data_IF_741721393068
#
_entry.id   IF_741721393068
#
_cell.length_a   1.000
_cell.length_b   1.000
_cell.length_c   1.000
_cell.angle_alpha   90.00
_cell.angle_beta   90.00
_cell.angle_gamma   90.00
#
_symmetry.space_group_name_H-M   'P 1'
#
loop_
_entity.id
_entity.type
_entity.pdbx_description
1 polymer ?
#
# COMPACT_ATOMS: atom_id res chain seq x y z
N UNK A 1 -15.12 16.78 -0.99
CA UNK A 1 -15.56 15.20 -1.24
C UNK A 1 -13.73 14.75 -1.36
N UNK A 2 -13.36 13.85 0.28
CA UNK A 2 -11.70 14.41 -0.11
C UNK A 2 -11.24 13.47 -1.21
N UNK A 3 -10.78 13.70 -2.11
CA UNK A 3 -9.44 12.59 -2.74
C UNK A 3 -8.54 12.40 -2.01
N UNK A 4 -8.82 11.60 -0.71
CA UNK A 4 -7.27 10.96 -0.38
C UNK A 4 -6.72 10.16 -1.36
N UNK A 5 -5.21 10.29 -1.28
CA UNK A 5 -4.30 9.95 -2.87
C UNK A 5 -4.36 8.28 -2.82
N UNK A 6 -5.53 7.90 -2.35
CA UNK A 6 -5.37 5.91 -2.36
C UNK A 6 -6.69 5.95 -2.57
N UNK A 7 -6.22 4.20 -3.68
CA UNK A 7 -7.25 3.76 -4.76
C UNK A 7 -7.95 2.77 -4.18
N UNK A 8 -8.94 2.93 -3.79
CA UNK A 8 -10.05 2.33 -3.22
C UNK A 8 -9.92 0.71 -3.71
N UNK A 9 -9.88 0.48 -4.69
CA UNK A 9 -9.96 -0.57 -5.58
C UNK A 9 -9.01 -1.68 -5.75
N UNK A 10 -7.95 -0.65 -5.11
CA UNK A 10 -6.43 -1.43 -4.81
C UNK A 10 -6.02 -2.10 -3.89
N UNK A 11 -5.07 -3.15 -3.29
CA UNK A 11 -4.76 -3.34 -2.57
C UNK A 11 -3.67 -2.48 -1.76
N UNK A 12 -3.71 -2.73 -0.59
CA UNK A 12 -2.71 -1.77 0.52
C UNK A 12 -1.31 -1.78 -0.17
N UNK A 13 -0.69 -3.44 -0.81
CA UNK A 13 0.74 -3.11 -1.21
C UNK A 13 0.84 -2.44 -2.20
N UNK A 14 0.06 -2.59 -3.85
CA UNK A 14 -0.51 -1.43 -4.86
C UNK A 14 -0.23 -0.09 -4.00
N UNK A 15 -1.43 -0.14 -3.28
CA UNK A 15 -1.70 1.72 -3.12
C UNK A 15 -0.06 2.76 -2.15
N UNK A 16 0.74 1.32 -1.41
CA UNK A 16 2.00 1.66 -0.87
C UNK A 16 2.95 1.92 -1.77
N UNK A 17 3.16 0.94 -2.61
CA UNK A 17 4.53 0.75 -3.59
C UNK A 17 4.23 2.06 -4.98
N UNK A 18 2.75 2.33 -5.32
CA UNK A 18 2.62 2.63 -6.46
C UNK A 18 3.50 4.20 -6.60
N UNK A 19 3.85 4.82 -5.99
CA UNK A 19 4.47 6.04 -5.79
C UNK A 19 5.87 5.70 -6.98
N UNK A 20 6.33 4.38 -5.95
CA UNK A 20 7.79 4.32 -6.46
C UNK A 20 7.99 2.73 -7.34
N UNK A 21 6.77 2.34 -7.85
CA UNK A 21 7.03 1.33 -8.63
C UNK A 21 8.16 1.10 -9.34
N UNK A 22 8.99 2.03 -10.12
CA UNK A 22 10.29 1.74 -10.57
C UNK A 22 10.90 1.10 -9.64
N UNK A 23 11.07 0.81 -7.78
CA UNK A 23 12.14 0.34 -7.55
C UNK A 23 11.84 -1.08 -7.21
N UNK A 24 10.30 -1.12 -7.06
CA UNK A 24 9.54 -2.58 -7.07
C UNK A 24 10.21 -3.50 -8.80
N UNK A 25 10.53 -2.96 -9.43
CA UNK A 25 10.11 -2.93 -11.17
C UNK A 25 11.64 -4.20 -11.50
N UNK A 26 11.58 -5.14 -12.04
CA UNK A 26 12.74 -5.51 -13.04
C UNK A 26 12.43 -5.51 -14.31
N UNK A 27 13.13 -5.06 -15.19
CA UNK A 27 13.11 -5.75 -17.05
C UNK A 27 11.43 -5.09 -17.11
N UNK A 28 10.78 -4.10 -16.75
CA UNK A 28 9.75 -3.64 -16.27
C UNK A 28 8.29 -4.07 -16.07
N UNK A 29 8.55 -5.74 -15.06
CA UNK A 29 7.87 -6.37 -14.24
C UNK A 29 7.91 -6.07 -13.04
N UNK A 30 6.63 -5.51 -12.63
CA UNK A 30 6.52 -5.60 -11.14
C UNK A 30 6.58 -6.76 -10.42
N UNK A 31 7.48 -6.59 -9.65
CA UNK A 31 7.87 -8.13 -8.63
C UNK A 31 6.69 -7.78 -7.21
N UNK A 32 5.41 -8.86 -7.87
CA UNK A 32 5.03 -8.45 -6.26
C UNK A 32 5.40 -8.60 -4.76
N UNK A 33 6.73 -9.72 -5.12
CA UNK A 33 7.20 -10.25 -3.48
C UNK A 33 7.98 -8.78 -3.20
N UNK A 34 8.23 -8.35 -3.77
CA UNK A 34 9.17 -7.02 -3.63
C UNK A 34 7.85 -5.98 -2.91
N UNK A 35 6.43 -5.73 -3.88
CA UNK A 35 5.96 -4.91 -3.43
C UNK A 35 4.93 -5.25 -1.83
N UNK A 36 5.03 -6.25 -1.60
CA UNK A 36 4.64 -7.15 -0.41
C UNK A 36 5.24 -7.05 0.97
N UNK A 37 6.82 -7.45 0.65
CA UNK A 37 7.66 -7.17 1.58
C UNK A 37 7.64 -5.30 1.80
N UNK A 38 7.93 -4.47 1.03
CA UNK A 38 7.79 -2.83 1.47
C UNK A 38 6.27 -2.88 2.32
N UNK A 39 5.06 -3.41 1.51
CA UNK A 39 3.66 -3.84 2.42
C UNK A 39 3.73 -3.91 3.66
N UNK A 40 4.27 -5.41 3.84
CA UNK A 40 4.06 -5.51 5.59
C UNK A 40 5.46 -5.17 6.26
N UNK A 41 6.06 -4.32 5.93
CA UNK A 41 7.03 -3.21 6.77
C UNK A 41 5.85 -2.22 7.10
N UNK A 42 5.62 -1.33 6.13
CA UNK A 42 4.86 -0.12 6.11
C UNK A 42 3.52 -0.74 7.26
N UNK A 43 2.99 -1.58 7.17
CA UNK A 43 1.46 -2.25 7.55
C UNK A 43 1.90 -2.48 8.94
N UNK A 44 3.16 -2.73 9.91
CA UNK A 44 3.81 -2.70 10.74
C UNK A 44 4.51 -1.43 11.30
N UNK A 45 4.88 -0.85 10.66
CA UNK A 45 5.59 0.65 11.03
C UNK A 45 4.16 1.22 11.65
N UNK A 46 3.23 1.26 11.25
CA UNK A 46 2.23 2.72 11.14
C UNK A 46 0.85 1.58 11.75
N UNK A 47 0.83 0.24 12.09
CA UNK A 47 -0.20 -0.43 12.74
C UNK A 47 -1.11 0.00 11.87
N UNK A 48 -1.06 -0.93 10.20
CA UNK A 48 -2.45 -0.97 9.49
C UNK A 48 -2.77 -2.41 10.01
N UNK A 49 -3.82 -2.01 10.64
CA UNK A 49 -5.17 -3.32 10.79
C UNK A 49 -5.52 -3.97 9.63
N UNK A 50 -5.04 -4.62 8.99
CA UNK A 50 -5.87 -5.70 7.98
C UNK A 50 -5.60 -7.44 7.93
N UNK A 51 -6.32 -7.88 6.86
CA UNK A 51 -5.75 -9.69 7.50
C UNK A 51 -4.77 -9.69 6.56
N UNK A 52 -3.92 -9.46 5.51
CA UNK A 52 -2.79 -9.22 4.78
C UNK A 52 -3.09 -7.47 4.03
N UNK A 53 -1.30 -7.45 3.80
CA UNK A 53 -1.33 -6.31 2.62
C UNK A 53 -2.23 -6.28 0.84
N UNK A 54 -2.69 -7.80 0.94
CA UNK A 54 -3.53 -7.71 -0.66
C UNK A 54 -4.69 -7.56 -0.22
N UNK A 55 -5.06 -7.08 0.80
CA UNK A 55 -6.39 -6.79 1.33
C UNK A 55 -7.16 -5.30 0.63
N UNK A 56 -8.09 -5.12 -0.26
CA UNK A 56 -8.38 -4.38 -0.93
C UNK A 56 -8.75 -2.60 0.31
N UNK A 57 -8.33 -2.04 -0.28
CA UNK A 57 -8.28 -0.68 0.22
C UNK A 57 -9.35 -0.23 0.97
N UNK A 58 -10.02 0.27 0.04
CA UNK A 58 -11.82 0.68 0.41
C UNK A 58 -12.77 -0.38 1.26
N UNK A 59 -12.05 -1.74 1.59
CA UNK A 59 -12.31 -1.99 3.11
C UNK A 59 -11.93 -1.72 3.84
N UNK A 60 -11.26 -1.14 4.22
CA UNK A 60 -10.47 -0.75 5.62
C UNK A 60 -11.24 0.67 6.27
N UNK A 61 -11.26 0.67 7.80
CA UNK A 61 -11.60 2.23 8.02
C UNK A 61 -10.69 3.05 7.73
N UNK A 62 -11.61 4.44 7.99
CA UNK A 62 -11.16 5.54 7.33
C UNK A 62 -9.46 5.89 7.82
N UNK A 63 -9.38 5.47 9.38
CA UNK A 63 -8.04 5.70 10.18
C UNK A 63 -6.89 4.65 9.84
N UNK A 64 -7.26 3.60 9.08
CA UNK A 64 -6.26 2.97 8.49
C UNK A 64 -6.16 3.19 6.87
N UNK A 65 -7.33 3.32 5.93
CA UNK A 65 -6.86 4.14 5.07
C UNK A 65 -5.98 5.26 5.07
N UNK A 66 -6.10 6.23 5.83
CA UNK A 66 -4.74 7.12 5.59
C UNK A 66 -3.61 6.60 6.11
N UNK A 67 -3.46 5.49 7.35
CA UNK A 67 -1.94 5.10 7.20
C UNK A 67 -1.89 4.72 6.33
N UNK A 68 -2.52 3.78 5.29
CA UNK A 68 -2.09 3.14 3.99
C UNK A 68 -1.13 4.61 3.12
N UNK A 69 -1.93 6.09 3.42
CA UNK A 69 -1.77 6.92 2.81
C UNK A 69 -0.34 7.21 2.84
N UNK A 70 0.29 7.29 4.54
CA UNK A 70 1.40 7.28 5.25
C UNK A 70 2.35 6.75 4.65
N UNK A 71 1.91 5.11 4.38
CA UNK A 71 2.73 4.43 4.25
C UNK A 71 3.37 3.90 2.87
N UNK A 72 2.48 4.99 1.82
CA UNK A 72 3.06 5.30 0.18
C UNK A 72 4.15 6.19 0.55
N UNK A 73 4.28 7.23 1.29
CA UNK A 73 5.29 8.02 1.00
C UNK A 73 6.37 7.99 1.74
N UNK A 74 6.58 6.70 2.91
CA UNK A 74 7.45 6.28 3.30
C UNK A 74 8.16 5.51 3.05
N UNK A 75 7.77 5.04 1.81
CA UNK A 75 8.28 3.63 1.29
C UNK A 75 9.11 3.92 0.53
#
# INVERSE_FOLDING_TARGET
RKLTGILLDLSIAQNISLPNLPAHARRSLVSSSAETATAEKQKKDLGIKAPSVQTRTGTLSGGNQQKVVLGKWLA
#
